data_IF_242411077672
#
_entry.id   IF_242411077672
#
_cell.length_a   1.000
_cell.length_b   1.000
_cell.length_c   1.000
_cell.angle_alpha   90.00
_cell.angle_beta   90.00
_cell.angle_gamma   90.00
#
_symmetry.space_group_name_H-M   'P 1'
#
loop_
_entity.id
_entity.type
_entity.pdbx_description
1 polymer ?
#
# COMPACT_ATOMS: atom_id res chain seq x y z
N UNK A 1 -15.61 -11.54 -34.74
CA UNK A 1 -15.07 -10.67 -34.35
C UNK A 1 -14.45 -11.07 -32.94
N UNK A 2 -13.48 -10.77 -32.67
CA UNK A 2 -13.00 -11.72 -31.16
C UNK A 2 -13.30 -10.65 -29.94
N UNK A 3 -14.26 -10.47 -29.20
CA UNK A 3 -14.72 -9.76 -28.62
C UNK A 3 -14.07 -10.49 -27.22
N UNK A 4 -13.03 -11.01 -26.97
CA UNK A 4 -12.71 -10.99 -25.54
C UNK A 4 -11.72 -10.44 -25.19
N UNK A 5 -11.59 -9.32 -25.98
CA UNK A 5 -10.79 -8.29 -24.86
C UNK A 5 -11.39 -7.24 -24.62
N UNK A 6 -10.91 -6.37 -23.23
CA UNK A 6 -11.32 -5.73 -22.50
C UNK A 6 -11.55 -3.81 -23.11
N UNK A 7 -11.13 -3.63 -24.35
CA UNK A 7 -10.88 -3.54 -24.98
C UNK A 7 -12.02 -1.93 -25.70
N UNK A 8 -13.00 -3.39 -26.09
CA UNK A 8 -14.34 -2.80 -25.89
C UNK A 8 -15.70 -1.97 -25.23
N UNK A 9 -14.89 -2.51 -23.79
CA UNK A 9 -15.51 -1.39 -22.74
C UNK A 9 -14.80 -0.46 -22.25
N UNK A 10 -13.41 -0.60 -22.66
CA UNK A 10 -12.39 0.94 -22.02
C UNK A 10 -12.78 2.13 -23.11
N UNK A 11 -12.83 1.64 -24.35
CA UNK A 11 -12.70 2.59 -24.95
C UNK A 11 -13.48 3.64 -24.97
N UNK A 12 -15.20 3.76 -25.13
CA UNK A 12 -15.91 4.51 -24.67
C UNK A 12 -15.80 5.42 -23.33
N UNK A 13 -15.03 4.28 -22.47
CA UNK A 13 -15.02 5.26 -20.95
C UNK A 13 -13.86 6.09 -21.23
N UNK A 14 -12.48 6.09 -21.67
CA UNK A 14 -11.44 6.92 -21.88
C UNK A 14 -11.25 7.83 -22.86
N UNK A 15 -12.64 7.67 -24.13
CA UNK A 15 -12.69 8.53 -24.70
C UNK A 15 -13.74 9.50 -24.19
N UNK A 16 -14.78 8.99 -23.27
CA UNK A 16 -15.33 10.15 -22.15
C UNK A 16 -15.12 10.91 -21.66
N UNK A 17 -13.91 10.45 -20.84
CA UNK A 17 -12.71 10.78 -19.83
C UNK A 17 -12.15 11.32 -20.49
N UNK A 18 -11.48 11.88 -21.58
CA UNK A 18 -10.98 12.91 -22.58
C UNK A 18 -11.98 13.76 -22.89
N UNK A 19 -12.84 13.58 -23.27
CA UNK A 19 -14.27 14.83 -23.20
C UNK A 19 -14.49 15.97 -22.18
N UNK A 20 -14.61 14.86 -20.82
CA UNK A 20 -14.83 15.78 -19.74
C UNK A 20 -13.51 16.31 -19.38
N UNK A 21 -12.61 15.73 -20.02
CA UNK A 21 -11.27 17.26 -19.30
C UNK A 21 -11.44 18.38 -20.61
N UNK A 22 -11.38 17.66 -21.18
CA UNK A 22 -11.38 19.15 -23.18
C UNK A 22 -12.62 19.83 -22.56
N UNK A 23 -13.89 19.38 -21.92
CA UNK A 23 -14.99 20.18 -21.61
C UNK A 23 -14.41 21.46 -20.46
N UNK A 24 -13.84 21.08 -19.55
CA UNK A 24 -13.16 21.57 -18.32
C UNK A 24 -12.34 22.17 -18.63
N UNK A 25 -11.39 22.32 -19.71
CA UNK A 25 -10.37 22.71 -20.05
C UNK A 25 -10.85 24.56 -20.69
N UNK A 26 -12.09 23.98 -21.77
CA UNK A 26 -12.82 25.12 -22.12
C UNK A 26 -13.17 25.90 -21.29
N UNK A 27 -13.97 25.51 -20.07
CA UNK A 27 -14.63 26.21 -19.21
C UNK A 27 -13.40 26.70 -18.43
N UNK A 28 -12.35 26.53 -18.19
CA UNK A 28 -11.48 27.21 -17.63
C UNK A 28 -10.83 28.22 -18.11
N UNK A 29 -11.03 27.96 -20.01
CA UNK A 29 -10.39 29.33 -20.91
C UNK A 29 -11.56 30.47 -21.40
N UNK A 30 -12.81 30.09 -21.13
CA UNK A 30 -13.76 30.77 -20.79
C UNK A 30 -13.68 32.04 -19.47
N UNK A 31 -13.40 31.54 -18.00
CA UNK A 31 -13.23 31.82 -17.72
C UNK A 31 -11.99 33.09 -17.01
N UNK A 32 -11.12 32.59 -17.80
CA UNK A 32 -9.62 33.42 -17.45
C UNK A 32 -9.86 34.00 -18.80
N UNK A 33 -10.26 34.22 -19.98
CA UNK A 33 -11.07 35.18 -21.04
C UNK A 33 -11.56 35.99 -19.97
N UNK A 34 -12.94 35.91 -19.49
CA UNK A 34 -13.79 36.51 -18.91
C UNK A 34 -13.10 37.59 -17.37
N UNK A 35 -12.25 37.01 -16.96
CA UNK A 35 -11.30 37.68 -15.99
C UNK A 35 -10.40 38.69 -16.60
N UNK A 36 -9.65 38.55 -17.48
CA UNK A 36 -9.00 39.31 -18.32
C UNK A 36 -9.63 40.53 -18.89
N UNK A 37 -10.81 40.27 -19.11
CA UNK A 37 -11.61 40.87 -20.53
C UNK A 37 -12.24 41.93 -19.76
N UNK A 38 -13.20 41.41 -18.63
CA UNK A 38 -14.00 42.47 -17.69
C UNK A 38 -13.81 42.89 -16.14
N UNK A 39 -12.92 41.88 -15.82
CA UNK A 39 -12.65 42.26 -14.25
C UNK A 39 -10.73 43.06 -14.63
N UNK A 40 -10.18 43.18 -15.72
CA UNK A 40 -8.71 43.56 -15.93
C UNK A 40 -7.93 42.88 -15.02
N UNK A 41 -7.70 41.67 -14.54
CA UNK A 41 -7.02 41.46 -14.40
C UNK A 41 -5.51 40.68 -15.11
N UNK A 42 -4.61 41.36 -14.43
CA UNK A 42 -3.29 40.97 -15.14
C UNK A 42 -3.39 39.34 -15.14
N UNK A 43 -2.46 39.16 -16.12
CA UNK A 43 -1.88 37.64 -16.34
C UNK A 43 -1.02 37.42 -14.85
N UNK A 44 -0.35 37.81 -14.15
CA UNK A 44 0.36 37.42 -13.25
C UNK A 44 -0.26 37.19 -12.16
N UNK A 45 -1.66 37.83 -12.25
CA UNK A 45 -2.30 37.13 -11.26
C UNK A 45 -2.76 35.46 -11.36
N UNK A 46 -3.23 35.05 -12.85
CA UNK A 46 -3.27 34.10 -12.85
C UNK A 46 -2.10 33.11 -12.74
N UNK A 47 -1.05 33.39 -12.59
CA UNK A 47 0.34 32.64 -12.64
C UNK A 47 0.23 32.28 -10.84
N UNK A 48 -0.77 32.55 -9.98
CA UNK A 48 -0.35 32.93 -8.39
C UNK A 48 -0.59 31.34 -8.24
N UNK A 49 0.20 30.98 -7.18
CA UNK A 49 -0.10 29.63 -6.68
C UNK A 49 -1.18 29.38 -6.16
N UNK A 50 -1.75 30.02 -5.20
CA UNK A 50 -3.16 29.81 -5.16
C UNK A 50 -4.47 29.79 -5.73
N UNK A 51 -3.82 30.66 -6.87
CA UNK A 51 -4.91 30.25 -7.87
C UNK A 51 -5.34 28.89 -8.99
N UNK A 52 -3.45 28.43 -9.13
CA UNK A 52 -3.51 27.41 -9.89
C UNK A 52 -3.97 26.35 -8.58
N UNK A 53 -3.49 26.20 -7.50
CA UNK A 53 -4.73 25.27 -6.95
C UNK A 53 -5.98 25.10 -6.71
N UNK A 54 -6.14 26.35 -6.36
CA UNK A 54 -7.75 26.85 -6.85
C UNK A 54 -8.45 25.74 -8.22
N UNK A 55 -7.50 26.51 -8.92
CA UNK A 55 -7.98 25.93 -10.49
C UNK A 55 -8.14 24.58 -10.27
N UNK A 56 -7.06 23.58 -10.19
CA UNK A 56 -6.55 22.34 -10.02
C UNK A 56 -7.80 21.28 -9.44
N UNK A 57 -7.83 21.64 -8.16
CA UNK A 57 -9.14 21.45 -7.18
C UNK A 57 -10.51 21.84 -7.42
N UNK A 58 -11.00 23.04 -7.74
CA UNK A 58 -12.27 22.88 -8.59
C UNK A 58 -11.98 21.96 -9.59
N UNK A 59 -11.62 22.03 -10.60
CA UNK A 59 -11.46 21.40 -11.87
C UNK A 59 -11.47 19.55 -11.64
N UNK A 60 -10.88 19.21 -10.47
CA UNK A 60 -11.11 17.80 -10.13
C UNK A 60 -12.71 17.43 -9.95
N UNK A 61 -13.16 18.27 -8.91
CA UNK A 61 -14.74 18.41 -7.97
C UNK A 61 -15.38 18.34 -9.27
N UNK A 62 -15.36 19.20 -10.19
CA UNK A 62 -15.95 19.43 -11.72
C UNK A 62 -16.00 18.33 -12.18
N UNK A 63 -14.99 17.86 -12.88
CA UNK A 63 -14.51 16.98 -13.44
C UNK A 63 -15.83 15.44 -13.00
N UNK A 64 -15.70 14.89 -11.55
CA UNK A 64 -16.10 13.68 -10.94
C UNK A 64 -17.65 14.37 -10.81
N UNK A 65 -18.08 15.44 -11.09
CA UNK A 65 -19.63 15.68 -11.18
C UNK A 65 -20.05 15.36 -12.60
N UNK A 66 -18.99 16.36 -13.94
CA UNK A 66 -19.55 16.03 -14.87
C UNK A 66 -19.29 14.36 -15.48
N UNK A 67 -18.48 13.52 -14.96
CA UNK A 67 -18.25 12.37 -15.25
C UNK A 67 -19.34 11.36 -15.00
N UNK A 68 -19.94 11.73 -13.75
CA UNK A 68 -21.28 11.18 -13.11
C UNK A 68 -22.47 11.52 -13.65
N UNK A 69 -22.83 12.71 -14.34
CA UNK A 69 -23.68 13.09 -15.18
C UNK A 69 -23.66 12.58 -16.48
N UNK A 70 -22.50 12.61 -17.23
CA UNK A 70 -21.93 11.85 -18.35
C UNK A 70 -22.53 10.12 -18.52
N UNK A 71 -21.55 9.21 -17.48
CA UNK A 71 -21.88 7.74 -17.26
C UNK A 71 -23.57 8.09 -16.78
N UNK A 72 -24.58 8.51 -16.62
CA UNK A 72 -25.67 8.67 -15.70
C UNK A 72 -26.74 9.16 -16.98
N UNK A 73 -26.31 9.74 -18.28
CA UNK A 73 -26.68 9.86 -19.27
C UNK A 73 -26.82 8.77 -20.46
N UNK A 74 -25.13 8.46 -20.55
CA UNK A 74 -25.21 7.54 -21.34
C UNK A 74 -25.68 6.41 -20.64
N UNK A 75 -25.94 6.09 -19.92
CA UNK A 75 -26.16 4.73 -19.15
C UNK A 75 -25.06 3.84 -19.36
N UNK A 76 -23.64 4.37 -19.17
CA UNK A 76 -22.49 3.82 -19.50
C UNK A 76 -22.22 3.45 -17.57
N UNK A 77 -22.06 1.98 -17.54
CA UNK A 77 -21.69 1.07 -16.49
C UNK A 77 -20.58 0.30 -16.22
N UNK A 78 -19.30 0.73 -16.29
CA UNK A 78 -18.31 0.07 -16.12
C UNK A 78 -18.48 -1.45 -15.80
N UNK A 79 -19.35 -2.13 -14.79
CA UNK A 79 -19.12 -3.23 -14.36
C UNK A 79 -20.47 -4.20 -15.43
N UNK A 80 -21.26 -3.22 -15.65
CA UNK A 80 -21.67 -4.32 -16.58
C UNK A 80 -21.63 -4.55 -18.01
N UNK A 81 -20.50 -3.14 -18.51
CA UNK A 81 -19.40 -3.79 -19.59
C UNK A 81 -18.29 -4.50 -18.81
N UNK A 82 -18.10 -5.11 -17.94
CA UNK A 82 -16.92 -5.98 -17.45
C UNK A 82 -17.52 -7.46 -17.34
N UNK A 83 -18.63 -7.46 -16.96
CA UNK A 83 -19.49 -8.69 -16.21
C UNK A 83 -19.44 -10.01 -17.38
N UNK A 84 -18.74 -9.81 -18.58
CA UNK A 84 -18.82 -10.82 -20.10
C UNK A 84 -17.91 -11.30 -19.92
N UNK A 85 -16.65 -10.19 -19.03
CA UNK A 85 -14.61 -10.72 -18.64
C UNK A 85 -15.03 -11.58 -17.66
N UNK A 86 -15.36 -10.81 -16.17
CA UNK A 86 -15.22 -11.70 -15.12
C UNK A 86 -16.62 -12.26 -14.69
N UNK A 87 -17.18 -12.77 -14.90
CA UNK A 87 -18.50 -13.68 -14.31
C UNK A 87 -18.63 -13.84 -13.11
N UNK A 88 -19.81 -13.48 -12.55
CA UNK A 88 -19.49 -13.68 -10.65
C UNK A 88 -19.18 -13.06 -9.75
N UNK A 89 -18.17 -12.05 -10.05
CA UNK A 89 -17.17 -11.15 -9.10
C UNK A 89 -18.23 -9.88 -9.01
N UNK A 90 -19.06 -9.50 -10.24
CA UNK A 90 -19.64 -8.21 -9.92
C UNK A 90 -21.14 -7.95 -9.25
N UNK A 91 -21.51 -9.42 -9.43
CA UNK A 91 -23.40 -9.44 -9.44
C UNK A 91 -24.07 -9.38 -8.13
N UNK A 92 -23.00 -8.63 -7.43
CA UNK A 92 -23.49 -8.10 -5.88
C UNK A 92 -23.29 -6.68 -5.92
N UNK A 93 -22.61 -5.82 -6.73
CA UNK A 93 -22.67 -4.32 -6.88
C UNK A 93 -23.95 -3.73 -7.43
N UNK A 94 -24.63 -2.77 -6.58
CA UNK A 94 -25.97 -2.20 -6.67
C UNK A 94 -25.68 -1.07 -8.24
N UNK A 95 -26.36 -0.86 -8.73
CA UNK A 95 -26.17 -0.08 -10.20
C UNK A 95 -26.17 1.23 -9.91
N UNK A 96 -26.62 1.74 -8.54
CA UNK A 96 -26.21 3.24 -7.93
C UNK A 96 -24.36 3.28 -7.96
N UNK A 97 -24.42 2.11 -7.53
CA UNK A 97 -22.41 2.08 -7.03
C UNK A 97 -21.60 2.03 -8.36
N UNK A 98 -22.33 1.04 -9.17
CA UNK A 98 -21.65 1.17 -10.47
C UNK A 98 -21.75 2.47 -11.44
N UNK A 99 -22.58 3.11 -11.47
CA UNK A 99 -22.74 4.28 -11.91
C UNK A 99 -21.67 5.59 -11.11
N UNK A 100 -22.06 5.47 -9.94
CA UNK A 100 -21.19 6.68 -8.98
C UNK A 100 -19.69 6.24 -9.41
N UNK A 101 -19.15 5.01 -9.37
CA UNK A 101 -17.75 4.48 -9.91
C UNK A 101 -17.67 4.79 -10.99
N UNK A 102 -18.07 4.54 -11.80
CA UNK A 102 -17.89 4.70 -13.16
C UNK A 102 -18.16 6.29 -13.41
N UNK A 103 -18.80 7.10 -13.21
CA UNK A 103 -18.60 8.66 -13.60
C UNK A 103 -17.12 9.41 -12.40
N UNK A 104 -17.53 8.26 -11.86
CA UNK A 104 -15.86 9.24 -10.43
C UNK A 104 -14.81 8.44 -11.48
N UNK A 105 -14.45 7.35 -12.55
CA UNK A 105 -13.62 7.18 -12.77
C UNK A 105 -13.54 7.93 -14.64
N UNK A 106 -14.84 7.96 -14.99
CA UNK A 106 -14.37 9.33 -16.31
C UNK A 106 -13.99 10.51 -15.63
N UNK A 107 -14.35 10.45 -14.23
CA UNK A 107 -14.25 12.45 -13.97
C UNK A 107 -13.07 12.51 -13.40
N UNK A 108 -12.53 11.70 -12.74
CA UNK A 108 -11.64 11.58 -11.72
C UNK A 108 -10.01 11.10 -12.95
N UNK A 109 -10.55 10.63 -14.33
CA UNK A 109 -9.44 10.25 -14.68
C UNK A 109 -9.19 11.50 -15.88
N UNK A 110 -9.84 12.72 -15.99
CA UNK A 110 -9.57 13.69 -16.82
C UNK A 110 -8.30 14.25 -16.22
N UNK A 111 -8.08 14.23 -15.20
CA UNK A 111 -6.99 15.37 -14.58
C UNK A 111 -6.47 14.19 -13.64
N UNK A 112 -5.11 13.41 -13.74
CA UNK A 112 -4.34 14.15 -14.56
C UNK A 112 -3.05 12.10 -15.04
N UNK A 113 -3.00 12.45 -16.32
CA UNK A 113 -2.31 11.47 -17.03
C UNK A 113 -0.79 11.54 -16.39
N UNK A 114 -0.14 12.51 -15.95
CA UNK A 114 0.84 12.81 -15.17
C UNK A 114 0.81 12.85 -13.74
N UNK A 115 -0.08 13.19 -12.59
CA UNK A 115 0.15 13.03 -11.40
C UNK A 115 -0.39 11.38 -11.26
N UNK A 116 -1.39 10.91 -11.98
CA UNK A 116 -1.19 9.40 -11.59
C UNK A 116 0.45 8.46 -12.02
N UNK A 117 1.11 8.87 -13.00
CA UNK A 117 2.40 8.66 -12.57
C UNK A 117 3.64 8.81 -11.41
N UNK A 118 2.59 10.49 -11.08
CA UNK A 118 3.58 11.00 -9.94
C UNK A 118 3.38 10.14 -8.77
N UNK A 119 1.75 9.68 -8.61
CA UNK A 119 1.58 9.22 -7.44
C UNK A 119 2.24 8.13 -7.12
N UNK A 120 2.21 6.68 -8.24
CA UNK A 120 2.57 5.50 -8.47
C UNK A 120 4.03 5.70 -8.52
N UNK A 121 4.96 6.87 -8.90
CA UNK A 121 6.18 6.93 -8.30
C UNK A 121 6.32 7.50 -7.41
N UNK A 122 5.85 8.20 -6.09
CA UNK A 122 6.11 8.71 -5.08
C UNK A 122 5.37 7.37 -4.65
N UNK A 123 4.16 6.63 -4.56
CA UNK A 123 3.87 5.55 -3.70
C UNK A 123 4.99 4.20 -3.91
N UNK A 124 5.83 3.88 -5.06
CA UNK A 124 7.09 3.18 -5.03
C UNK A 124 8.18 3.47 -3.86
N UNK A 125 8.66 5.26 -3.75
CA UNK A 125 9.60 5.43 -3.27
C UNK A 125 9.07 5.94 -1.65
N UNK A 126 7.53 6.04 -1.11
CA UNK A 126 7.45 5.52 0.19
C UNK A 126 7.74 4.38 0.39
N UNK A 127 7.08 3.05 -0.34
CA UNK A 127 7.01 1.56 -0.71
C UNK A 127 8.72 1.25 -0.20
N UNK A 128 9.84 1.70 -1.09
CA UNK A 128 11.17 1.48 -1.04
C UNK A 128 11.57 1.91 0.30
N UNK A 129 11.32 3.43 0.87
CA UNK A 129 11.76 4.06 1.37
C UNK A 129 10.78 3.41 2.89
N UNK A 130 10.36 2.86 3.07
CA UNK A 130 9.58 2.07 4.29
C UNK A 130 10.33 0.84 4.54
N UNK A 131 10.20 0.11 3.77
CA UNK A 131 10.62 -0.91 3.45
C UNK A 131 11.92 -1.38 4.12
N UNK A 132 12.94 0.17 3.80
CA UNK A 132 14.17 0.24 4.15
C UNK A 132 14.06 0.28 5.64
N UNK A 133 13.06 0.60 6.10
CA UNK A 133 13.03 1.85 7.43
C UNK A 133 12.46 0.58 8.13
N UNK A 134 11.75 -0.27 8.01
CA UNK A 134 11.17 -1.64 8.34
C UNK A 134 12.57 -2.47 8.97
N UNK A 135 13.18 -2.68 7.74
CA UNK A 135 14.37 -3.58 7.99
C UNK A 135 14.90 -2.90 9.00
N UNK A 136 15.65 -1.21 9.24
CA UNK A 136 16.27 -0.92 10.04
C UNK A 136 15.65 -0.86 11.45
N UNK A 137 14.31 -0.58 11.65
CA UNK A 137 13.44 -0.62 12.73
C UNK A 137 13.56 -2.53 13.10
N UNK A 138 13.37 -3.18 12.54
CA UNK A 138 13.67 -4.77 12.39
C UNK A 138 15.35 -5.20 12.88
N UNK A 139 15.85 -4.90 12.37
CA UNK A 139 17.78 -5.05 12.41
C UNK A 139 18.37 -3.92 13.95
N UNK A 140 17.73 -3.04 14.21
CA UNK A 140 17.69 -2.42 15.40
C UNK A 140 16.97 -3.09 16.44
N UNK A 141 15.92 -3.64 15.97
CA UNK A 141 15.28 -4.16 17.51
C UNK A 141 16.01 -5.55 17.50
N UNK A 142 16.72 -6.44 16.61
CA UNK A 142 17.47 -7.62 16.33
C UNK A 142 18.67 -7.26 17.48
N UNK A 143 19.38 -6.25 17.11
CA UNK A 143 20.45 -5.92 17.65
C UNK A 143 20.48 -5.59 19.04
N UNK A 144 18.92 -5.04 19.43
CA UNK A 144 18.52 -4.76 20.92
C UNK A 144 18.21 -6.26 21.62
N UNK A 145 18.04 -7.14 21.09
CA UNK A 145 17.55 -8.68 21.13
C UNK A 145 19.08 -9.27 21.66
N UNK A 146 19.80 -8.86 20.60
CA UNK A 146 21.05 -10.05 20.88
C UNK A 146 21.99 -8.70 22.13
N UNK A 147 21.74 -7.56 21.79
CA UNK A 147 22.82 -6.76 23.48
C UNK A 147 22.09 -7.54 24.55
N UNK A 148 20.42 -7.82 24.65
CA UNK A 148 19.93 -8.09 26.25
C UNK A 148 20.26 -9.64 26.46
N UNK A 149 20.54 -10.62 25.32
CA UNK A 149 21.04 -11.76 25.60
C UNK A 149 22.08 -11.64 26.03
N UNK A 150 22.82 -11.16 25.15
CA UNK A 150 24.26 -11.42 25.84
C UNK A 150 24.55 -10.57 27.20
N UNK A 151 23.88 -9.22 27.83
CA UNK A 151 23.90 -9.16 28.75
C UNK A 151 23.13 -9.72 29.89
N UNK A 152 21.90 -10.95 29.59
CA UNK A 152 21.34 -11.75 30.43
C UNK A 152 22.16 -12.85 30.44
N UNK A 153 23.27 -13.39 29.32
CA UNK A 153 24.27 -14.37 29.61
C UNK A 153 25.85 -13.70 30.71
N UNK A 154 25.89 -12.84 30.50
CA UNK A 154 26.79 -12.04 31.47
C UNK A 154 26.38 -12.06 33.08
N UNK A 155 25.11 -11.56 33.20
CA UNK A 155 24.37 -11.92 34.50
C UNK A 155 24.01 -12.86 34.90
N UNK A 156 23.77 -14.39 33.99
CA UNK A 156 23.73 -15.34 34.68
C UNK A 156 24.79 -15.94 35.49
N UNK A 157 26.23 -15.58 35.15
CA UNK A 157 27.54 -15.81 35.57
C UNK A 157 27.40 -15.04 37.14
N UNK A 158 27.18 -15.52 38.31
CA UNK A 158 27.23 -14.91 39.73
C UNK A 158 27.98 -15.76 40.36
N UNK A 159 28.90 -14.63 40.44
CA UNK A 159 30.36 -15.21 41.19
C UNK A 159 30.16 -15.64 42.93
N UNK A 160 30.00 -16.71 43.24
CA UNK A 160 29.90 -16.78 44.63
C UNK A 160 30.79 -16.71 45.15
N UNK A 161 31.33 -16.03 46.12
CA UNK A 161 32.58 -16.05 46.68
C UNK A 161 32.46 -17.50 47.93
N UNK A 162 33.80 -18.35 47.50
CA UNK A 162 34.08 -19.89 48.12
C UNK A 162 33.42 -20.40 46.94
N UNK A 163 33.11 -20.81 46.09
CA UNK A 163 32.66 -22.12 45.01
C UNK A 163 33.17 -22.08 43.62
N UNK A 164 33.42 -21.20 43.27
CA UNK A 164 33.81 -21.40 42.13
C UNK A 164 31.99 -21.14 40.98
N UNK A 165 32.49 -20.85 39.67
CA UNK A 165 31.56 -20.38 38.96
C UNK A 165 30.48 -21.53 38.42
N UNK A 166 29.27 -20.96 39.22
CA UNK A 166 27.84 -21.90 39.30
C UNK A 166 27.01 -21.49 37.73
N UNK A 167 26.55 -22.00 37.04
CA UNK A 167 25.29 -21.83 35.97
C UNK A 167 24.28 -22.29 37.02
N UNK A 168 23.30 -21.44 36.75
CA UNK A 168 21.60 -21.43 37.36
C UNK A 168 20.52 -22.51 36.18
N UNK A 169 20.36 -23.77 36.81
CA UNK A 169 19.28 -24.28 36.00
C UNK A 169 18.16 -23.49 36.01
N UNK A 170 17.80 -23.50 34.94
CA UNK A 170 16.28 -22.81 34.06
C UNK A 170 15.51 -24.14 33.72
N UNK A 171 14.60 -24.49 34.82
CA UNK A 171 13.40 -25.06 34.26
C UNK A 171 13.65 -26.87 34.04
N UNK A 172 13.41 -27.21 35.00
CA UNK A 172 12.92 -28.89 34.69
C UNK A 172 12.43 -29.27 36.23
N UNK A 173 10.77 -29.39 36.51
CA UNK A 173 10.14 -29.85 37.56
C UNK A 173 8.97 -30.67 36.90
N UNK A 174 9.03 -32.12 36.24
CA UNK A 174 8.28 -32.93 36.79
C UNK A 174 8.53 -34.08 36.45
N UNK A 175 9.11 -34.57 37.37
CA UNK A 175 8.97 -35.93 38.23
C UNK A 175 8.60 -37.22 37.58
N UNK A 176 9.38 -38.36 37.03
CA UNK A 176 9.24 -39.42 37.44
C UNK A 176 10.63 -39.90 37.72
N UNK A 177 10.37 -41.29 38.13
CA UNK A 177 10.99 -41.97 39.59
C UNK A 177 12.01 -43.55 38.24
N UNK A 178 13.02 -43.86 38.17
CA UNK A 178 13.32 -44.85 37.92
C UNK A 178 15.09 -44.96 38.30
N UNK A 179 15.59 -46.22 38.90
CA UNK A 179 17.34 -46.20 38.86
C UNK A 179 18.06 -46.61 38.21
N UNK A 180 19.49 -46.32 38.06
CA UNK A 180 19.85 -47.20 37.10
C UNK A 180 20.40 -47.24 35.90
N UNK A 181 21.61 -46.57 35.95
CA UNK A 181 22.84 -47.27 34.85
C UNK A 181 23.80 -45.49 34.90
N UNK A 182 24.99 -45.76 35.05
CA UNK A 182 25.95 -45.25 34.99
C UNK A 182 26.52 -45.10 33.80
N UNK A 183 26.36 -44.42 32.78
CA UNK A 183 27.35 -44.01 31.44
C UNK A 183 27.23 -42.65 31.01
N UNK A 184 28.66 -42.27 30.69
CA UNK A 184 29.24 -40.78 30.48
C UNK A 184 28.33 -39.78 29.67
N UNK A 185 28.52 -38.31 30.34
CA UNK A 185 28.30 -37.25 29.83
C UNK A 185 28.26 -36.57 28.45
N UNK A 186 27.08 -37.20 27.67
CA UNK A 186 27.01 -37.09 26.22
C UNK A 186 25.91 -35.73 26.31
N UNK A 187 27.33 -35.47 25.96
CA UNK A 187 26.98 -33.13 25.67
C UNK A 187 26.03 -32.67 25.15
N UNK A 188 24.88 -32.16 26.01
CA UNK A 188 23.74 -31.45 25.82
C UNK A 188 24.26 -30.57 25.09
N UNK A 189 23.60 -31.33 23.69
CA UNK A 189 23.53 -30.12 22.22
C UNK A 189 22.64 -28.64 22.75
N UNK A 190 23.31 -27.75 22.35
CA UNK A 190 22.98 -26.24 22.85
C UNK A 190 21.64 -26.08 22.16
N UNK A 191 21.17 -25.51 23.06
CA UNK A 191 19.42 -24.78 22.44
C UNK A 191 19.91 -24.26 20.69
N UNK A 192 20.66 -23.62 21.01
CA UNK A 192 21.42 -23.01 19.75
C UNK A 192 21.23 -23.77 18.18
N UNK A 193 21.80 -25.08 18.76
CA UNK A 193 22.12 -25.87 17.48
C UNK A 193 20.33 -26.33 17.33
N UNK A 194 19.68 -26.69 18.03
CA UNK A 194 18.37 -27.47 17.88
C UNK A 194 17.84 -25.41 16.76
N UNK A 195 17.98 -24.94 17.09
CA UNK A 195 17.23 -23.66 16.78
C UNK A 195 17.91 -23.56 15.46
N UNK A 196 18.81 -23.63 14.79
CA UNK A 196 19.46 -23.68 13.35
C UNK A 196 19.50 -24.86 12.48
N UNK A 197 18.59 -26.09 13.16
CA UNK A 197 18.02 -27.29 12.81
C UNK A 197 16.71 -27.30 12.31
N UNK A 198 16.01 -26.42 12.94
CA UNK A 198 14.59 -25.85 13.15
C UNK A 198 14.15 -24.99 11.79
N UNK A 199 15.38 -23.80 11.69
CA UNK A 199 15.55 -22.59 10.55
C UNK A 199 15.86 -23.25 9.24
N UNK A 200 16.70 -24.79 9.66
CA UNK A 200 17.29 -24.94 7.87
C UNK A 200 15.61 -26.49 7.31
N UNK A 201 15.45 -26.55 8.22
CA UNK A 201 14.10 -27.36 7.62
C UNK A 201 13.25 -26.75 7.56
N UNK A 202 12.68 -25.52 7.56
CA UNK A 202 11.92 -24.33 7.44
C UNK A 202 11.53 -23.93 5.99
N UNK A 203 13.31 -23.89 5.75
CA UNK A 203 13.57 -22.78 4.58
C UNK A 203 13.90 -24.19 3.67
N UNK A 204 13.91 -25.28 3.38
CA UNK A 204 13.54 -26.44 2.41
C UNK A 204 12.49 -26.71 1.59
N UNK A 205 11.17 -25.62 1.79
CA UNK A 205 9.98 -26.12 0.96
C UNK A 205 10.10 -24.83 0.30
#
# INVERSE_FOLDING_TARGET
>A
MDTTGILPALAPLLTASVGVERAIEIIWNYIEWALLSFLQWQPEQLKTPHYQQFKSGTSMVLGMILGILVANFTGMRLFAYLSPVVPGLLDGVPATWDLLITGFLIGAGSKPAHDILGVITQLKHFLNTSAIRQRETAAAALAEGVLKLAQSEAQATVDVPGVGPARLPMGAASRSFSPEDEEEPEEASSATERYIELLHSRTAV
#
